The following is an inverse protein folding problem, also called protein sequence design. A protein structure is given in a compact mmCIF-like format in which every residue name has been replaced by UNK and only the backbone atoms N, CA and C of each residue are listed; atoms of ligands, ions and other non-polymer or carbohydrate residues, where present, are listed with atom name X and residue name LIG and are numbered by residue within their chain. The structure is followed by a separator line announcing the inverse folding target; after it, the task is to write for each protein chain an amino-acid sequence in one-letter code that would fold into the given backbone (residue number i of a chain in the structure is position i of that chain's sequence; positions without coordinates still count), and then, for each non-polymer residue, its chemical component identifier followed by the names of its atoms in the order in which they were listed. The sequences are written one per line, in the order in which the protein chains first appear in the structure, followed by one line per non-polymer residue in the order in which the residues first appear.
data_IF_330504217827
#
_entry.id   IF_330504217827
#
_cell.length_a   1.000
_cell.length_b   1.000
_cell.length_c   1.000
_cell.angle_alpha   90.00
_cell.angle_beta   90.00
_cell.angle_gamma   90.00
#
_symmetry.space_group_name_H-M   'P 1'
#
loop_
_entity.id
_entity.type
_entity.pdbx_description
1 polymer ?
#
# COMPACT_ATOMS: atom_id res chain seq x y z
N UNK A 1 -47.99 -5.86 2.00
CA UNK A 1 -47.26 -4.92 1.16
C UNK A 1 -45.96 -5.33 0.14
N UNK A 2 -46.48 -5.32 -0.98
CA UNK A 2 -45.60 -5.83 -1.58
C UNK A 2 -44.79 -4.57 -2.59
N UNK A 3 -43.49 -4.05 -2.48
CA UNK A 3 -42.91 -3.47 -2.49
C UNK A 3 -42.00 -3.12 -4.09
N UNK A 4 -42.25 -2.39 -4.99
CA UNK A 4 -41.76 -2.55 -6.75
C UNK A 4 -40.27 -2.88 -6.42
N UNK A 5 -39.77 -3.11 -7.75
CA UNK A 5 -38.72 -2.91 -9.01
C UNK A 5 -37.62 -1.61 -8.13
N UNK A 6 -36.85 -1.90 -8.41
CA UNK A 6 -35.32 -0.86 -8.43
C UNK A 6 -34.03 -2.12 -9.13
N UNK A 7 -34.04 -2.61 -10.12
CA UNK A 7 -32.70 -2.74 -10.64
C UNK A 7 -31.41 -1.61 -10.12
N UNK A 8 -30.33 -1.78 -9.30
CA UNK A 8 -29.65 -0.65 -8.61
C UNK A 8 -28.66 -1.38 -9.54
N UNK A 9 -28.11 -0.67 -11.10
CA UNK A 9 -27.56 -1.07 -12.05
C UNK A 9 -26.32 -0.26 -11.00
N UNK A 10 -25.15 -0.73 -10.58
CA UNK A 10 -23.17 -0.41 -10.27
C UNK A 10 -23.25 -1.09 -11.11
N UNK A 11 -22.58 -1.59 -11.69
CA UNK A 11 -21.46 -2.23 -12.86
C UNK A 11 -20.51 -0.83 -13.10
N UNK A 12 -20.98 -0.05 -12.89
CA UNK A 12 -19.91 1.46 -13.06
C UNK A 12 -18.41 1.50 -12.50
N UNK A 13 -17.36 0.60 -13.23
CA UNK A 13 -16.04 1.61 -12.89
C UNK A 13 -15.37 0.27 -12.16
N UNK A 14 -15.32 -1.07 -12.14
CA UNK A 14 -14.29 -1.48 -11.56
C UNK A 14 -12.75 -1.51 -12.88
N UNK A 15 -13.31 -1.23 -13.84
CA UNK A 15 -12.42 -1.68 -15.23
C UNK A 15 -11.54 -0.58 -15.58
N UNK A 16 -10.76 0.00 -14.21
CA UNK A 16 -9.70 0.91 -14.27
C UNK A 16 -9.16 1.01 -12.89
N UNK A 17 -9.20 -0.28 -12.49
CA UNK A 17 -8.36 -0.05 -11.17
C UNK A 17 -6.41 -0.26 -11.86
N UNK A 18 -5.97 0.82 -11.85
CA UNK A 18 -4.59 1.30 -12.27
C UNK A 18 -3.96 0.79 -11.17
N UNK A 19 -3.67 -0.84 -10.96
CA UNK A 19 -2.65 -1.35 -9.63
C UNK A 19 -0.54 -0.48 -10.06
N UNK A 20 -0.07 -1.23 -9.91
CA UNK A 20 1.55 -0.91 -10.26
C UNK A 20 1.81 -0.87 -11.63
N UNK A 21 2.94 0.08 -12.25
CA UNK A 21 3.07 -0.26 -13.29
C UNK A 21 3.84 -1.60 -13.92
N UNK A 22 4.43 -1.92 -14.92
CA UNK A 22 5.20 -2.82 -14.99
C UNK A 22 6.58 -2.33 -15.07
N UNK A 23 7.11 -1.22 -14.87
CA UNK A 23 8.40 -0.67 -14.48
C UNK A 23 8.69 -0.62 -13.21
N UNK A 24 9.83 -2.33 -12.78
CA UNK A 24 10.07 -2.03 -11.16
C UNK A 24 8.99 -2.59 -9.98
N UNK A 25 7.48 -2.93 -10.67
CA UNK A 25 6.85 -3.41 -9.22
C UNK A 25 7.96 -3.83 -8.16
N UNK A 26 6.94 -4.13 -6.88
CA UNK A 26 7.35 -4.51 -5.88
C UNK A 26 7.10 -6.63 -6.23
N UNK A 27 8.36 -7.06 -6.29
CA UNK A 27 8.63 -8.17 -6.79
C UNK A 27 7.71 -9.13 -5.54
N UNK A 28 6.41 -9.95 -6.22
CA UNK A 28 5.59 -10.75 -5.53
C UNK A 28 5.74 -11.49 -4.66
N UNK A 29 6.77 -11.97 -5.06
CA UNK A 29 7.94 -13.14 -3.84
C UNK A 29 8.30 -13.10 -2.78
N UNK A 30 8.97 -11.62 -2.87
CA UNK A 30 8.54 -11.07 -1.36
C UNK A 30 7.75 -10.48 -0.29
N UNK A 31 6.52 -10.51 -1.58
CA UNK A 31 5.63 -9.47 -0.67
C UNK A 31 4.76 -11.22 -0.02
N UNK A 32 4.48 -12.31 -0.44
CA UNK A 32 4.65 -13.49 -0.16
C UNK A 32 4.92 -14.47 1.10
N UNK A 33 6.01 -13.81 1.43
CA UNK A 33 7.26 -14.10 2.08
C UNK A 33 6.53 -13.78 3.80
N UNK A 34 6.18 -12.89 4.05
CA UNK A 34 5.06 -12.44 5.17
C UNK A 34 4.07 -13.39 4.89
N UNK A 35 4.13 -13.97 6.48
CA UNK A 35 3.20 -15.12 7.01
C UNK A 35 2.07 -14.05 7.80
N UNK A 36 2.35 -12.89 7.41
CA UNK A 36 1.09 -12.04 8.86
C UNK A 36 1.40 -12.23 10.14
N UNK A 37 2.38 -12.22 10.44
CA UNK A 37 2.70 -12.66 12.30
C UNK A 37 2.21 -11.82 12.60
N UNK A 38 2.70 -10.40 12.54
CA UNK A 38 2.69 -8.83 13.18
C UNK A 38 3.80 -8.77 14.38
N UNK A 39 4.69 -9.17 14.07
CA UNK A 39 6.11 -8.98 15.02
C UNK A 39 6.27 -7.22 14.45
N UNK A 40 6.73 -6.87 13.00
CA UNK A 40 6.36 -5.92 12.91
C UNK A 40 6.06 -4.70 13.40
N UNK A 41 4.46 -5.17 14.08
CA UNK A 41 3.51 -3.74 14.55
C UNK A 41 4.04 -3.31 16.15
N UNK A 42 4.79 -3.83 16.80
CA UNK A 42 5.64 -3.05 18.22
C UNK A 42 6.50 -2.18 17.81
N UNK A 43 7.42 -2.99 16.73
CA UNK A 43 8.59 -2.13 16.34
C UNK A 43 8.24 -0.75 15.33
N UNK A 44 7.29 -1.00 15.07
CA UNK A 44 7.23 0.39 13.57
C UNK A 44 6.73 1.47 14.40
N UNK A 45 7.19 2.55 14.55
CA UNK A 45 6.97 3.67 14.72
C UNK A 45 5.77 4.29 14.52
N UNK A 46 4.84 4.32 12.75
CA UNK A 46 3.95 4.63 12.45
C UNK A 46 3.27 4.12 12.77
N UNK A 47 2.87 2.98 12.79
CA UNK A 47 1.93 1.96 13.13
C UNK A 47 1.61 2.57 14.49
N UNK A 48 2.22 2.84 15.80
CA UNK A 48 2.70 3.13 16.97
C UNK A 48 1.94 4.42 17.32
N UNK A 49 2.38 5.38 16.23
CA UNK A 49 1.42 6.45 16.77
C UNK A 49 0.50 6.48 15.97
N UNK A 50 0.16 5.98 14.49
CA UNK A 50 -1.24 6.28 14.21
C UNK A 50 -2.25 5.33 14.51
N UNK A 51 -2.09 4.20 15.45
CA UNK A 51 -2.85 3.29 15.39
C UNK A 51 -3.54 2.16 14.40
N UNK A 52 -3.05 2.37 13.15
CA UNK A 52 -3.86 1.90 12.15
C UNK A 52 -3.27 1.27 11.69
N UNK A 53 -3.51 -0.76 10.96
CA UNK A 53 -3.13 -1.09 10.90
C UNK A 53 -2.23 -1.17 9.66
N UNK A 54 -2.94 -0.72 8.42
CA UNK A 54 -2.34 -0.81 7.40
C UNK A 54 -1.37 0.90 7.27
N UNK A 55 -0.68 1.41 8.26
CA UNK A 55 -0.10 2.02 8.36
C UNK A 55 1.54 1.66 8.83
N UNK A 56 1.65 -0.11 9.19
CA UNK A 56 2.52 -0.62 9.87
C UNK A 56 2.82 -1.78 8.60
N UNK A 57 4.22 -2.41 8.52
CA UNK A 57 4.73 -2.93 7.60
C UNK A 57 4.19 -3.99 7.30
N UNK A 58 3.51 -4.74 7.86
CA UNK A 58 2.65 -5.89 7.59
C UNK A 58 1.35 -5.55 7.28
N UNK A 59 0.61 -4.49 6.92
CA UNK A 59 -0.65 -3.58 6.63
C UNK A 59 0.03 -3.30 5.27
N UNK A 60 0.85 -2.86 4.94
CA UNK A 60 1.57 -2.32 3.72
C UNK A 60 1.55 -3.27 2.72
N UNK A 61 2.07 -4.41 3.07
CA UNK A 61 2.76 -5.76 2.36
C UNK A 61 1.39 -6.08 1.81
N UNK A 62 0.53 -6.36 2.83
CA UNK A 62 -1.04 -6.19 2.21
C UNK A 62 -1.71 -5.40 1.41
N UNK A 63 -1.72 -4.10 1.21
CA UNK A 63 -2.11 -3.28 0.79
C UNK A 63 -1.14 -3.49 -0.90
N UNK A 64 0.20 -3.79 -0.66
CA UNK A 64 1.48 -4.10 -1.92
C UNK A 64 0.69 -5.10 -2.83
N UNK A 65 0.40 -6.60 -2.04
CA UNK A 65 -0.67 -7.71 -2.48
C UNK A 65 -1.74 -7.23 -3.19
N UNK A 66 -2.59 -6.53 -2.79
CA UNK A 66 -4.37 -6.17 -3.32
C UNK A 66 -3.87 -5.22 -4.40
N UNK A 67 -2.88 -4.29 -4.52
CA UNK A 67 -2.72 -3.57 -5.86
C UNK A 67 -1.80 -4.23 -6.65
N UNK A 68 -0.84 -4.91 -6.34
CA UNK A 68 -0.40 -5.98 -7.64
C UNK A 68 -1.60 -6.82 -8.03
N UNK A 69 -2.38 -7.64 -7.12
CA UNK A 69 -3.53 -8.03 -8.26
C UNK A 69 -4.40 -7.64 -8.42
N UNK A 70 -4.40 -6.22 -8.32
CA UNK A 70 -5.28 -5.39 -9.21
C UNK A 70 -7.01 -5.27 -8.25
N UNK A 71 -6.99 -5.86 -7.48
CA UNK A 71 -7.87 -5.90 -6.48
C UNK A 71 -8.51 -4.24 -5.81
N UNK A 72 -7.43 -3.76 -5.60
CA UNK A 72 -7.43 -2.11 -5.28
C UNK A 72 -6.82 -1.38 -6.41
N UNK A 73 -6.91 0.23 -6.29
CA UNK A 73 -6.41 0.82 -7.38
C UNK A 73 -5.39 1.81 -6.29
N UNK A 74 -4.17 2.25 -6.81
CA UNK A 74 -3.04 3.47 -6.47
C UNK A 74 -3.76 4.76 -5.94
N UNK A 75 -4.55 4.73 -4.99
CA UNK A 75 -5.54 6.26 -5.13
C UNK A 75 -4.77 6.99 -3.59
N UNK A 76 -5.27 7.84 -3.04
CA UNK A 76 -5.22 9.09 -2.20
C UNK A 76 -4.94 7.87 -0.85
N UNK A 77 -6.17 7.26 -0.37
CA UNK A 77 -6.17 6.74 0.58
C UNK A 77 -4.88 5.52 1.33
N UNK A 78 -4.70 4.73 -0.24
CA UNK A 78 -3.62 3.79 -0.33
C UNK A 78 -2.19 4.35 -0.06
N UNK A 79 -2.04 5.59 -1.00
CA UNK A 79 -0.81 6.19 -1.19
C UNK A 79 -0.26 6.90 0.06
N UNK A 80 -1.15 7.54 1.20
CA UNK A 80 -1.25 8.15 2.53
C UNK A 80 -0.62 7.31 3.19
N UNK A 81 -0.91 5.50 3.31
CA UNK A 81 -0.22 4.78 4.02
C UNK A 81 0.97 4.66 3.57
N UNK A 82 1.64 4.35 2.40
CA UNK A 82 3.03 4.66 2.11
C UNK A 82 3.58 5.99 2.21
N UNK A 83 3.16 6.60 2.15
CA UNK A 83 4.06 7.97 2.47
C UNK A 83 4.02 8.24 4.43
N UNK A 84 3.30 7.21 5.29
CA UNK A 84 3.93 7.80 6.62
C UNK A 84 4.34 6.63 6.63
N UNK A 85 5.33 6.02 5.67
CA UNK A 85 6.61 4.81 6.38
C UNK A 85 7.51 5.78 6.64
N UNK A 86 8.69 5.42 7.65
CA UNK A 86 9.89 6.63 7.64
C UNK A 86 10.65 6.23 6.78
N UNK A 87 10.74 4.66 6.73
CA UNK A 87 11.68 4.17 6.29
C UNK A 87 13.10 3.68 7.50
N UNK A 88 12.64 3.56 8.68
CA UNK A 88 13.34 3.16 9.75
C UNK A 88 14.25 1.53 9.67
N UNK A 89 13.55 0.95 8.82
CA UNK A 89 13.47 -0.61 8.64
C UNK A 89 13.51 -1.57 9.68
N UNK A 90 13.45 -1.08 11.07
CA UNK A 90 13.46 -1.93 12.23
C UNK A 90 12.15 -2.89 11.93
N UNK A 91 11.52 -3.11 11.54
CA UNK A 91 10.31 -3.91 10.72
C UNK A 91 11.52 -4.99 10.36
N UNK A 92 12.63 -4.72 9.77
CA UNK A 92 13.35 -6.28 8.80
C UNK A 92 13.87 -6.96 9.60
N UNK A 93 14.56 -6.42 10.86
CA UNK A 93 15.65 -6.87 11.73
C UNK A 93 14.85 -7.69 12.53
N UNK A 94 13.52 -7.52 12.88
CA UNK A 94 12.68 -8.00 14.07
C UNK A 94 11.87 -9.15 12.74
N UNK A 95 11.73 -9.55 11.85
CA UNK A 95 10.93 -10.19 11.18
C UNK A 95 11.42 -11.33 11.35
N UNK A 96 10.63 -12.78 11.98
CA UNK A 96 11.08 -13.91 11.90
C UNK A 96 10.95 -15.00 10.27
N UNK A 97 10.35 -14.30 9.51
CA UNK A 97 10.40 -14.66 8.12
C UNK A 97 11.53 -14.10 7.34
N UNK A 98 11.85 -13.07 7.46
CA UNK A 98 12.92 -12.27 6.64
C UNK A 98 12.50 -11.68 5.77
N UNK A 99 11.32 -11.33 6.25
CA UNK A 99 10.75 -10.08 4.91
C UNK A 99 11.38 -8.84 4.76
N UNK A 100 12.25 -9.14 3.07
CA UNK A 100 13.25 -7.76 2.52
C UNK A 100 12.03 -6.80 2.40
N UNK A 101 11.21 -5.96 3.80
CA UNK A 101 10.64 -5.27 3.50
C UNK A 101 11.43 -3.73 2.72
N UNK A 102 12.34 -3.72 2.68
CA UNK A 102 13.22 -2.38 2.44
C UNK A 102 13.37 -2.34 1.15
N UNK A 103 13.36 -3.58 0.10
CA UNK A 103 13.09 -3.83 -1.21
C UNK A 103 12.07 -3.63 -1.72
N UNK A 104 10.95 -4.03 -0.93
CA UNK A 104 9.22 -3.61 -1.51
C UNK A 104 8.99 -2.13 -0.96
N UNK A 105 9.25 -1.58 -0.14
CA UNK A 105 8.90 -0.18 0.06
C UNK A 105 9.60 0.58 -0.97
N UNK A 106 11.10 0.36 -1.37
CA UNK A 106 11.63 1.02 -2.08
C UNK A 106 10.62 0.82 -3.79
N UNK A 107 11.08 -0.02 -3.90
CA UNK A 107 9.89 -0.13 -4.98
C UNK A 107 8.59 0.45 -5.58
N UNK A 108 7.69 -0.07 -4.34
CA UNK A 108 6.56 0.48 -4.27
C UNK A 108 6.21 2.24 -4.24
N UNK A 109 7.60 2.93 -3.64
CA UNK A 109 7.56 4.29 -3.55
C UNK A 109 8.00 4.92 -4.82
N UNK A 110 8.94 4.47 -5.38
CA UNK A 110 8.83 4.59 -7.26
C UNK A 110 7.41 4.46 -7.63
N UNK A 111 6.72 3.61 -7.54
CA UNK A 111 5.31 3.23 -8.52
C UNK A 111 4.67 4.91 -8.03
N UNK A 112 4.66 4.66 -6.65
CA UNK A 112 3.54 5.87 -6.13
C UNK A 112 4.18 7.27 -6.73
N UNK A 113 5.22 7.33 -6.59
CA UNK A 113 5.61 8.66 -6.97
C UNK A 113 5.79 9.32 -9.05
N UNK A 114 5.55 7.90 -9.58
CA UNK A 114 5.09 7.89 -11.20
C UNK A 114 3.49 8.17 -11.31
N UNK A 115 2.83 6.97 -10.71
CA UNK A 115 1.47 6.62 -10.86
C UNK A 115 0.77 7.41 -9.81
N UNK A 116 0.97 8.49 -9.06
CA UNK A 116 -0.10 8.91 -8.40
C UNK A 116 -0.02 10.11 -8.62
N UNK A 117 -0.78 10.89 -8.95
CA UNK A 117 -1.16 13.02 -9.16
C UNK A 117 -1.34 13.57 -8.06
N UNK A 118 0.13 14.24 -7.46
CA UNK A 118 0.13 14.61 -6.28
C UNK A 118 -0.52 16.08 -6.81
N UNK A 119 -0.54 16.99 -5.60
CA UNK A 119 -1.37 18.41 -5.88
C UNK A 119 0.13 19.48 -5.91
N UNK A 120 0.04 20.26 -6.92
CA UNK A 120 0.85 21.11 -6.97
C UNK A 120 1.99 22.02 -5.84
N UNK A 121 1.11 22.25 -4.67
CA UNK A 121 2.22 22.91 -3.59
C UNK A 121 3.22 21.16 -3.37
N UNK A 122 2.06 20.40 -3.27
CA UNK A 122 3.36 19.05 -2.68
C UNK A 122 4.17 18.46 -3.68
N UNK A 123 4.25 18.71 -4.89
CA UNK A 123 5.46 18.55 -6.39
C UNK A 123 6.50 19.20 -5.78
N UNK A 124 6.18 20.74 -5.69
CA UNK A 124 6.91 21.86 -5.07
C UNK A 124 7.96 21.76 -4.24
N UNK A 125 7.49 20.98 -2.89
CA UNK A 125 8.25 20.73 -1.68
C UNK A 125 8.91 19.66 -1.60
N UNK A 126 9.00 18.50 -2.51
CA UNK A 126 9.55 17.57 -2.98
C UNK A 126 11.07 17.52 -3.88
N UNK A 127 10.41 18.65 -4.80
CA UNK A 127 11.70 19.03 -5.52
C UNK A 127 12.57 20.27 -4.91
N UNK A 128 12.45 20.78 -3.84
CA UNK A 128 13.22 21.48 -3.39
C UNK A 128 14.37 20.68 -2.60
#
# INVERSE_FOLDING_TARGET
MQVSEGSVNNTASIKNLQGFDGNHPPDPKLIDSCVHCGFCLSTCPSYRVLGKEMDSPRGRIYLMDAINEGEIALNTATVEHFDSCLGCLACVSTCPSGVQYDKLISATRHQVERNYNRSLPDKLVRQL
#
